data_IF_008176615347
#
_entry.id   IF_008176615347
#
_cell.length_a   1.000
_cell.length_b   1.000
_cell.length_c   1.000
_cell.angle_alpha   90.00
_cell.angle_beta   90.00
_cell.angle_gamma   90.00
#
_symmetry.space_group_name_H-M   'P 1'
#
loop_
_entity.id
_entity.type
_entity.pdbx_description
1 polymer ?
#
# COMPACT_ATOMS: atom_id res chain seq x y z
N UNK A 1 7.29 -4.02 18.34
CA UNK A 1 6.64 -2.69 17.29
C UNK A 1 7.10 -1.11 18.36
N UNK A 2 8.10 -0.30 17.24
CA UNK A 2 8.70 0.91 18.01
C UNK A 2 7.49 2.16 17.30
N UNK A 3 6.97 3.21 18.45
CA UNK A 3 5.93 4.01 17.96
C UNK A 3 6.03 4.40 16.72
N UNK A 4 6.86 4.98 15.52
CA UNK A 4 7.18 4.58 14.72
C UNK A 4 6.53 4.17 13.47
N UNK A 5 7.05 3.09 13.46
CA UNK A 5 6.65 1.61 13.19
C UNK A 5 4.95 1.32 13.18
N UNK A 6 4.53 1.82 14.43
CA UNK A 6 2.98 1.86 14.68
C UNK A 6 2.36 3.16 13.62
N UNK A 7 2.92 4.41 13.85
CA UNK A 7 2.42 5.32 13.12
C UNK A 7 2.23 4.98 11.70
N UNK A 8 3.76 4.56 10.91
CA UNK A 8 3.76 4.06 9.45
C UNK A 8 2.47 2.75 9.55
N UNK A 9 2.33 2.23 10.38
CA UNK A 9 1.26 0.94 9.84
C UNK A 9 -0.33 1.35 9.51
N UNK A 10 -0.13 2.68 10.73
CA UNK A 10 -1.88 3.32 10.43
C UNK A 10 -1.58 4.11 9.32
N UNK A 11 -0.66 4.78 8.61
CA UNK A 11 -0.73 5.53 8.02
C UNK A 11 -1.09 4.64 6.36
N UNK A 12 -0.24 3.58 6.71
CA UNK A 12 -0.43 2.68 5.35
C UNK A 12 -2.05 1.62 5.30
N UNK A 13 -2.30 1.65 6.34
CA UNK A 13 -3.93 1.18 6.57
C UNK A 13 -4.83 2.29 5.77
N UNK A 14 -4.56 3.47 6.04
CA UNK A 14 -5.24 4.53 5.31
C UNK A 14 -5.35 4.68 4.26
N UNK A 15 -4.09 4.71 3.48
CA UNK A 15 -3.52 4.53 2.06
C UNK A 15 -4.45 3.19 1.34
N UNK A 16 -4.56 2.37 1.97
CA UNK A 16 -5.17 1.43 1.26
C UNK A 16 -6.81 1.44 1.44
N UNK A 17 -7.29 2.36 2.02
CA UNK A 17 -8.80 2.62 2.32
C UNK A 17 -9.01 3.34 1.12
N UNK A 18 -8.11 4.91 0.81
CA UNK A 18 -8.19 5.48 -0.32
C UNK A 18 -7.78 4.88 -1.76
N UNK A 19 -6.79 4.08 -1.72
CA UNK A 19 -7.12 3.50 -3.26
C UNK A 19 -8.59 2.20 -3.27
N UNK A 20 -8.81 2.38 -2.43
CA UNK A 20 -10.22 1.17 -2.59
C UNK A 20 -10.86 2.03 -3.18
N UNK A 21 -11.11 3.30 -2.35
CA UNK A 21 -12.28 4.18 -2.79
C UNK A 21 -11.93 5.17 -4.53
N UNK A 22 -10.58 4.58 -4.86
CA UNK A 22 -10.24 4.77 -6.56
C UNK A 22 -9.19 5.77 -6.70
N UNK A 23 -8.75 6.27 -4.95
CA UNK A 23 -7.68 7.88 -5.33
C UNK A 23 -6.49 7.00 -6.00
N UNK A 24 -5.45 8.06 -6.65
CA UNK A 24 -4.14 7.60 -6.78
C UNK A 24 -3.17 7.38 -6.36
N UNK A 25 -2.73 6.61 -6.43
CA UNK A 25 -1.15 6.14 -5.65
C UNK A 25 -0.67 7.23 -4.67
N UNK A 26 -0.35 8.33 -5.75
CA UNK A 26 0.17 9.97 -4.96
C UNK A 26 -0.65 10.43 -3.89
N UNK A 27 -1.56 10.39 -4.42
CA UNK A 27 -2.60 11.50 -3.66
C UNK A 27 -3.49 10.42 -2.26
N UNK A 28 -3.21 9.27 -2.19
CA UNK A 28 -3.44 8.55 -1.07
C UNK A 28 -1.94 8.13 -0.08
N UNK A 29 -0.68 8.63 -0.65
CA UNK A 29 0.67 8.88 0.08
C UNK A 29 0.69 9.60 0.94
N UNK A 30 0.50 11.19 0.12
CA UNK A 30 0.52 12.39 0.63
C UNK A 30 -0.69 12.69 1.44
N UNK A 31 -1.74 12.59 1.79
CA UNK A 31 -2.83 12.32 2.54
C UNK A 31 -3.21 11.63 3.56
N UNK A 32 -2.00 10.62 3.17
CA UNK A 32 -1.64 9.09 4.08
C UNK A 32 -0.59 10.29 5.46
N UNK A 33 0.24 11.14 4.93
CA UNK A 33 1.28 11.92 5.77
C UNK A 33 2.62 11.21 5.43
N UNK A 34 3.05 10.78 4.21
CA UNK A 34 4.04 10.24 3.44
C UNK A 34 4.38 11.51 2.91
N UNK A 35 6.02 11.90 3.21
CA UNK A 35 5.93 13.36 2.20
C UNK A 35 7.68 12.31 1.53
N UNK A 36 7.71 11.39 1.54
CA UNK A 36 9.00 10.68 0.47
C UNK A 36 8.44 9.60 -0.20
N UNK A 37 8.16 9.82 -1.29
CA UNK A 37 7.27 8.73 -2.70
C UNK A 37 8.08 7.32 -2.23
N UNK A 38 9.38 7.57 -2.50
CA UNK A 38 10.53 6.43 -2.16
C UNK A 38 10.34 5.23 -0.73
N UNK A 39 10.73 5.99 -0.23
CA UNK A 39 10.38 5.50 1.29
C UNK A 39 8.69 4.65 1.61
N UNK A 40 7.54 5.46 1.37
CA UNK A 40 6.58 4.89 1.23
C UNK A 40 6.33 3.47 0.50
N UNK A 41 6.69 3.65 -0.90
CA UNK A 41 6.73 2.74 -1.43
C UNK A 41 7.37 1.42 -1.39
N UNK A 42 8.61 1.59 -0.66
CA UNK A 42 9.59 0.33 0.27
C UNK A 42 8.63 0.16 1.43
N UNK A 43 7.74 0.89 2.55
CA UNK A 43 7.45 0.70 3.37
C UNK A 43 5.77 -0.23 3.08
N UNK A 44 5.56 0.24 1.91
CA UNK A 44 3.77 -0.58 1.62
C UNK A 44 4.34 -1.61 0.81
N UNK A 45 5.43 -2.23 0.25
CA UNK A 45 5.89 -2.96 -0.11
C UNK A 45 6.39 -4.58 0.87
N UNK A 46 7.19 -3.72 1.87
CA UNK A 46 7.33 -4.92 2.77
C UNK A 46 6.40 -4.59 3.84
N UNK A 47 5.55 -4.16 4.21
CA UNK A 47 3.88 -4.59 4.69
C UNK A 47 3.04 -5.58 4.16
N UNK A 48 2.68 -5.02 2.49
CA UNK A 48 1.71 -5.83 1.73
C UNK A 48 2.20 -7.15 0.81
N UNK A 49 3.17 -7.07 0.69
CA UNK A 49 4.13 -7.65 -0.47
C UNK A 49 4.34 -7.11 -1.96
N UNK A 50 3.65 -6.38 -2.12
CA UNK A 50 3.39 -6.36 -3.11
C UNK A 50 3.62 -4.09 -3.59
N UNK A 51 3.88 -3.43 -4.76
CA UNK A 51 4.09 -2.09 -4.81
C UNK A 51 2.15 -1.35 -4.96
N UNK A 52 2.57 -0.19 -4.48
CA UNK A 52 0.69 0.29 -3.83
C UNK A 52 0.24 0.44 -5.43
N UNK A 53 1.28 0.52 -6.52
CA UNK A 53 0.00 0.35 -7.75
C UNK A 53 -0.01 -0.83 -8.59
N UNK A 54 0.52 -1.82 -8.36
CA UNK A 54 -0.12 -3.48 -8.33
C UNK A 54 -1.12 -3.73 -7.58
N UNK A 55 -1.05 -2.92 -6.36
CA UNK A 55 -2.15 -3.20 -5.13
C UNK A 55 -3.46 -2.45 -5.80
N UNK A 56 -3.41 -0.92 -6.35
CA UNK A 56 -4.25 -0.32 -6.70
C UNK A 56 -5.12 -1.18 -8.33
N UNK A 57 -4.38 -1.62 -9.03
CA UNK A 57 -4.79 -2.35 -10.10
C UNK A 57 -5.73 -3.45 -9.61
N UNK A 58 -5.37 -4.28 -8.54
CA UNK A 58 -5.76 -5.28 -8.17
C UNK A 58 -7.34 -5.31 -7.44
N UNK A 59 -7.44 -4.29 -6.88
CA UNK A 59 -8.50 -3.91 -6.56
C UNK A 59 -9.71 -3.56 -7.51
N UNK A 60 -9.02 -2.84 -8.85
CA UNK A 60 -9.88 -2.34 -9.89
C UNK A 60 -10.33 -3.70 -10.51
N UNK A 61 -9.73 -4.56 -10.59
CA UNK A 61 -10.08 -6.03 -10.78
C UNK A 61 -10.76 -6.69 -10.29
N UNK A 62 -11.18 -6.77 -8.95
CA UNK A 62 -11.52 -7.41 -7.81
C UNK A 62 -13.34 -7.31 -7.39
N UNK A 63 -14.09 -6.45 -8.39
CA UNK A 63 -15.65 -6.55 -8.39
C UNK A 63 -16.13 -8.01 -7.96
N UNK A 64 -15.59 -9.10 -8.04
CA UNK A 64 -16.46 -10.38 -7.50
C UNK A 64 -15.46 -11.40 -6.87
N UNK A 65 -16.04 -11.09 -5.79
CA UNK A 65 -16.22 -12.15 -4.54
C UNK A 65 -14.74 -12.20 -3.90
N UNK A 66 -14.97 -12.36 -2.51
CA UNK A 66 -14.52 -12.65 -1.09
C UNK A 66 -13.47 -12.28 -0.63
N UNK A 67 -13.16 -12.05 0.73
CA UNK A 67 -12.31 -11.16 1.31
C UNK A 67 -10.57 -11.92 1.28
N UNK A 68 -9.74 -11.42 1.01
CA UNK A 68 -8.38 -11.49 0.90
C UNK A 68 -7.50 -10.68 0.84
N UNK A 69 -6.83 -10.25 1.98
CA UNK A 69 -5.53 -9.48 2.28
C UNK A 69 -4.89 -10.32 1.44
N UNK A 70 -3.78 -9.46 0.40
CA UNK A 70 -3.05 -10.71 0.10
C UNK A 70 -1.81 -11.39 0.68
N UNK A 71 -1.38 -12.70 0.21
CA UNK A 71 -0.25 -13.59 0.95
C UNK A 71 0.97 -12.21 0.77
N UNK A 72 1.32 -12.60 2.13
CA UNK A 72 2.77 -11.45 2.59
C UNK A 72 4.07 -12.37 1.95
N UNK A 73 4.69 -11.54 0.83
CA UNK A 73 6.19 -12.22 0.65
C UNK A 73 5.90 -12.86 -0.69
N UNK A 74 6.06 -11.89 -1.80
CA UNK A 74 6.96 -12.45 -2.88
C UNK A 74 7.73 -10.94 -3.32
N UNK A 75 9.20 -11.25 -3.18
CA UNK A 75 10.18 -9.83 -3.78
C UNK A 75 10.00 -9.75 -5.23
N UNK A 76 9.07 -9.13 -5.51
CA UNK A 76 8.85 -8.06 -6.71
C UNK A 76 10.27 -7.25 -7.45
N UNK A 77 10.31 -8.07 -8.51
CA UNK A 77 12.26 -7.59 -9.08
C UNK A 77 13.04 -6.51 -9.92
N UNK A 78 11.55 -5.18 -9.55
CA UNK A 78 11.38 -4.22 -9.64
C UNK A 78 12.46 -3.62 -9.14
N UNK A 79 13.57 -3.68 -8.23
CA UNK A 79 14.12 -3.41 -7.13
C UNK A 79 15.28 -2.44 -7.71
N UNK A 80 15.63 -1.67 -8.59
CA UNK A 80 16.84 -0.99 -9.34
C UNK A 80 17.39 0.08 -8.29
#
# INVERSE_FOLDING_TARGET
MSGNEFIRKLRLKHVVGMLAEGASVSDAAYESGFNDIGYFRNCFKDEYGVSPSVYAKRLKSKSENSGNTPPVKGYDSDYK
#
